data_IF_648539899623
#
_entry.id   IF_648539899623
#
_cell.length_a   1.000
_cell.length_b   1.000
_cell.length_c   1.000
_cell.angle_alpha   90.00
_cell.angle_beta   90.00
_cell.angle_gamma   90.00
#
_symmetry.space_group_name_H-M   'P 1'
#
loop_
_entity.id
_entity.type
_entity.pdbx_description
1 polymer ?
#
# COMPACT_ATOMS: atom_id res chain seq x y z
N UNK A 1 -8.67 5.12 -15.79
CA UNK A 1 -8.71 5.16 -14.41
C UNK A 1 -7.76 4.04 -13.36
N UNK A 2 -6.51 4.97 -12.92
CA UNK A 2 -5.76 4.35 -12.01
C UNK A 2 -6.83 3.61 -11.03
N UNK A 3 -6.32 2.32 -10.94
CA UNK A 3 -6.99 1.61 -9.99
C UNK A 3 -6.44 1.70 -8.77
N UNK A 4 -7.75 2.13 -7.50
CA UNK A 4 -7.18 2.55 -6.04
C UNK A 4 -6.37 1.24 -5.51
N UNK A 5 -5.89 1.43 -5.04
CA UNK A 5 -4.90 0.00 -4.08
C UNK A 5 -5.82 0.10 -2.97
N UNK A 6 -6.33 -1.32 -2.72
CA UNK A 6 -7.32 -1.26 -1.33
C UNK A 6 -6.25 -1.80 -0.23
N UNK A 7 -6.33 -1.38 0.98
CA UNK A 7 -5.66 -1.57 1.99
C UNK A 7 -6.44 -2.04 3.25
N UNK A 8 -6.47 -3.91 3.39
CA UNK A 8 -6.87 -4.26 4.28
C UNK A 8 -5.80 -4.61 5.97
N UNK A 9 -6.83 -4.22 6.71
CA UNK A 9 -6.19 -4.73 7.60
C UNK A 9 -6.23 -6.71 7.80
N UNK A 10 -5.64 -7.39 8.20
CA UNK A 10 -5.59 -8.85 7.89
C UNK A 10 -6.24 -9.15 9.83
N UNK A 11 -6.17 -8.58 10.39
CA UNK A 11 -6.45 -9.17 11.46
C UNK A 11 -7.75 -9.02 11.51
N UNK A 12 -8.44 -8.19 11.16
CA UNK A 12 -10.12 -7.70 11.00
C UNK A 12 -11.10 -8.12 9.83
N UNK A 13 -10.07 -8.45 8.28
CA UNK A 13 -10.62 -8.63 7.31
C UNK A 13 -11.13 -7.70 6.79
N UNK A 14 -10.88 -6.76 7.27
CA UNK A 14 -11.87 -5.35 6.74
C UNK A 14 -10.69 -4.27 5.95
N UNK A 15 -11.41 -3.62 4.64
CA UNK A 15 -10.72 -2.30 4.02
C UNK A 15 -10.64 -1.44 5.38
N UNK A 16 -9.57 -0.36 5.00
CA UNK A 16 -8.96 0.64 6.27
C UNK A 16 -8.60 1.55 5.86
N UNK A 17 -8.70 1.23 3.90
CA UNK A 17 -8.50 2.82 3.50
C UNK A 17 -7.72 2.62 2.56
N UNK A 18 -7.14 3.39 1.26
CA UNK A 18 -6.52 3.04 0.23
C UNK A 18 -5.35 3.41 -0.14
N UNK A 19 -4.32 2.99 -0.63
CA UNK A 19 -2.67 3.32 -0.73
C UNK A 19 -3.12 4.50 -1.47
N UNK A 20 -2.27 5.66 -0.56
CA UNK A 20 -1.95 7.11 -1.36
C UNK A 20 -0.31 7.24 -1.86
N UNK A 21 0.45 6.54 -1.12
CA UNK A 21 1.59 6.19 -1.77
C UNK A 21 2.59 5.26 -1.31
N UNK A 22 3.33 5.39 -1.37
CA UNK A 22 4.22 3.77 -1.24
C UNK A 22 6.16 3.90 -1.18
N UNK A 23 6.84 3.50 -0.64
CA UNK A 23 8.02 3.80 -0.35
C UNK A 23 8.59 2.47 0.39
N UNK A 24 9.73 2.05 0.12
CA UNK A 24 10.49 0.10 0.22
C UNK A 24 10.18 0.76 1.97
N UNK A 25 10.20 1.69 2.82
CA UNK A 25 10.22 1.78 4.16
C UNK A 25 8.67 1.76 4.64
N UNK A 26 8.06 3.08 4.02
CA UNK A 26 6.85 3.20 4.90
C UNK A 26 5.38 3.27 3.48
N UNK A 27 4.16 3.84 4.09
CA UNK A 27 3.27 4.01 2.94
C UNK A 27 2.40 4.97 3.58
N UNK A 28 1.57 5.94 2.90
CA UNK A 28 0.68 6.92 3.31
C UNK A 28 -0.97 6.16 2.95
N UNK A 29 -1.49 6.26 3.89
CA UNK A 29 -2.86 5.69 3.85
C UNK A 29 -3.76 6.82 3.98
N UNK A 30 -5.02 6.85 2.88
CA UNK A 30 -6.21 7.52 2.44
C UNK A 30 -7.18 6.87 3.95
N UNK A 31 -7.22 6.87 4.85
CA UNK A 31 -8.20 5.83 6.06
C UNK A 31 -9.17 6.42 5.51
N UNK A 32 -9.98 4.88 5.56
CA UNK A 32 -11.52 5.26 5.72
C UNK A 32 -12.51 4.96 7.07
N UNK A 33 -11.63 4.59 8.16
CA UNK A 33 -11.77 4.02 8.99
C UNK A 33 -11.53 4.71 10.22
N UNK A 34 -11.66 5.39 11.92
CA UNK A 34 -10.75 5.52 12.53
C UNK A 34 -9.93 4.32 12.83
N UNK A 35 -8.52 5.36 13.05
CA UNK A 35 -7.47 4.15 13.38
C UNK A 35 -7.22 4.56 15.10
N UNK A 36 -6.35 3.84 15.44
CA UNK A 36 -5.62 3.85 16.67
C UNK A 36 -4.25 4.41 17.13
N UNK A 37 -4.13 5.77 17.04
CA UNK A 37 -3.02 6.65 17.68
C UNK A 37 -1.63 5.66 17.89
N UNK A 38 -0.59 5.47 17.55
CA UNK A 38 0.67 4.87 18.03
C UNK A 38 0.71 2.67 18.07
N UNK A 39 -0.71 2.88 17.16
CA UNK A 39 -0.92 1.38 17.13
C UNK A 39 -0.02 0.74 15.94
N UNK A 40 0.10 -0.60 16.04
CA UNK A 40 0.95 -1.67 15.48
C UNK A 40 -0.31 -2.22 14.65
N UNK A 41 -0.28 -2.69 13.12
CA UNK A 41 -1.40 -2.98 12.50
C UNK A 41 -0.22 -4.10 11.54
N UNK A 42 -1.00 -5.14 11.26
CA UNK A 42 -0.89 -6.32 10.53
C UNK A 42 -2.14 -5.71 8.87
N UNK A 43 -1.04 -5.48 7.93
CA UNK A 43 -1.74 -5.05 6.41
C UNK A 43 -1.47 -5.38 5.15
N UNK A 44 -2.83 -5.73 4.34
CA UNK A 44 -2.16 -6.87 2.79
C UNK A 44 -3.12 -5.87 1.84
N UNK A 45 -2.29 -5.70 0.68
CA UNK A 45 -2.53 -4.98 -0.01
C UNK A 45 -2.31 -5.05 -1.64
N UNK A 46 -2.86 -5.26 -2.74
CA UNK A 46 -2.71 -5.91 -3.99
C UNK A 46 -1.74 -4.77 -5.12
N UNK A 47 -0.41 -5.23 -4.94
CA UNK A 47 0.63 -3.91 -6.09
C UNK A 47 0.10 -5.13 -7.34
N UNK A 48 -0.55 -4.19 -8.44
CA UNK A 48 -1.00 -4.39 -9.84
C UNK A 48 0.19 -3.99 -10.76
N UNK A 49 1.35 -5.48 -11.38
CA UNK A 49 1.74 -4.47 -12.33
C UNK A 49 1.21 -3.49 -13.65
N UNK A 50 2.11 -2.43 -13.71
CA UNK A 50 1.96 -1.60 -14.77
C UNK A 50 2.33 -2.33 -16.19
N UNK A 51 1.07 -2.49 -16.84
CA UNK A 51 1.51 -2.93 -18.54
C UNK A 51 1.75 -1.54 -18.69
N UNK A 52 3.12 -1.38 -18.92
CA UNK A 52 4.15 -0.41 -19.82
C UNK A 52 4.06 -1.33 -20.98
N UNK A 53 3.72 -0.52 -22.55
CA UNK A 53 4.27 -0.71 -23.51
C UNK A 53 5.45 -0.95 -23.78
N UNK A 54 5.95 -2.31 -24.13
CA UNK A 54 7.47 -2.05 -24.35
C UNK A 54 7.53 -1.68 -26.03
N UNK A 55 9.59 -1.57 -25.50
CA UNK A 55 9.85 -0.61 -26.76
C UNK A 55 9.01 -0.96 -28.42
N UNK A 56 8.71 -2.50 -28.00
CA UNK A 56 8.35 -3.00 -29.23
C UNK A 56 7.45 -3.46 -29.18
N UNK A 57 5.86 -2.99 -28.51
CA UNK A 57 4.44 -3.62 -28.22
C UNK A 57 4.88 -4.81 -27.16
N UNK A 58 5.73 -5.23 -26.57
CA UNK A 58 6.56 -6.45 -25.82
C UNK A 58 5.81 -5.70 -24.61
N UNK A 59 4.71 -5.57 -24.01
CA UNK A 59 4.18 -5.21 -22.38
C UNK A 59 4.66 -6.72 -21.65
N UNK A 60 5.68 -6.52 -20.92
CA UNK A 60 5.62 -7.60 -20.23
C UNK A 60 4.53 -7.25 -19.34
N UNK A 61 3.49 -8.16 -18.95
CA UNK A 61 2.59 -7.57 -18.04
C UNK A 61 3.49 -8.04 -16.65
N UNK A 62 3.53 -7.33 -15.68
CA UNK A 62 4.43 -8.04 -14.23
C UNK A 62 3.14 -8.98 -13.44
N UNK A 63 3.92 -9.79 -12.68
CA UNK A 63 2.62 -10.45 -12.05
C UNK A 63 1.66 -9.70 -11.35
N UNK A 64 0.80 -9.84 -10.68
CA UNK A 64 0.12 -9.11 -9.82
C UNK A 64 0.29 -9.88 -8.56
N UNK A 65 0.60 -9.17 -6.81
CA UNK A 65 1.20 -9.56 -6.36
C UNK A 65 0.72 -9.03 -4.90
N UNK A 66 0.40 -9.68 -3.98
CA UNK A 66 0.16 -9.53 -2.58
C UNK A 66 1.26 -9.16 -1.56
N UNK A 67 1.46 -7.76 -1.27
CA UNK A 67 2.17 -7.54 -0.05
C UNK A 67 1.72 -7.45 0.95
N UNK A 68 2.25 -8.63 1.75
CA UNK A 68 1.60 -7.81 3.61
C UNK A 68 2.87 -7.46 4.05
N UNK A 69 2.46 -6.64 5.70
CA UNK A 69 3.51 -5.89 6.49
C UNK A 69 2.82 -5.47 7.07
N UNK A 70 3.73 -5.86 8.58
CA UNK A 70 3.60 -5.67 9.58
C UNK A 70 3.85 -3.59 9.77
N UNK A 71 2.82 -2.51 10.41
CA UNK A 71 3.09 -1.70 10.11
C UNK A 71 3.19 -0.29 11.38
N UNK A 72 3.63 0.60 11.50
CA UNK A 72 3.58 1.41 12.84
C UNK A 72 2.53 2.77 12.56
N UNK A 73 1.81 2.99 12.78
CA UNK A 73 1.10 4.62 12.74
C UNK A 73 2.00 5.59 13.67
N UNK A 74 2.33 6.49 12.55
CA UNK A 74 3.51 7.74 13.31
C UNK A 74 2.30 8.72 13.30
N UNK A 75 1.14 9.17 12.33
CA UNK A 75 0.50 10.42 12.77
C UNK A 75 -0.74 10.32 11.81
N UNK A 76 -1.42 11.14 11.89
CA UNK A 76 -2.99 11.17 11.25
C UNK A 76 -3.11 12.76 10.93
N UNK A 77 -4.02 12.91 9.83
CA UNK A 77 -4.50 14.53 9.60
C UNK A 77 -6.02 14.44 8.91
N UNK A 78 -6.71 15.03 9.07
CA UNK A 78 -7.91 15.19 8.77
C UNK A 78 -7.77 15.39 6.97
N UNK A 79 -8.17 14.59 6.07
CA UNK A 79 -8.50 14.48 4.63
C UNK A 79 -9.13 15.50 4.14
N UNK A 80 -9.86 16.85 5.27
CA UNK A 80 -10.74 17.79 4.37
C UNK A 80 -12.47 17.11 4.37
N UNK A 81 -12.31 15.48 3.91
CA UNK A 81 -13.28 14.89 3.91
C UNK A 81 -14.06 14.07 5.19
N UNK A 82 -15.52 14.24 5.37
CA UNK A 82 -15.93 13.66 6.55
C UNK A 82 -15.45 12.15 6.42
N UNK A 83 -15.14 11.62 7.60
CA UNK A 83 -14.95 10.47 8.27
C UNK A 83 -13.28 10.06 7.53
N UNK A 84 -12.57 10.81 6.87
CA UNK A 84 -11.12 10.05 5.85
C UNK A 84 -10.27 11.30 6.80
N UNK A 85 -8.92 10.35 6.69
CA UNK A 85 -7.97 10.70 7.81
C UNK A 85 -6.66 10.59 6.75
N UNK A 86 -5.73 11.27 6.41
CA UNK A 86 -4.01 11.15 5.83
C UNK A 86 -3.68 10.24 7.05
N UNK A 87 -2.79 8.74 7.10
CA UNK A 87 -2.55 7.96 8.00
C UNK A 87 -0.71 7.63 7.14
N UNK A 88 0.65 8.24 7.84
CA UNK A 88 1.41 7.44 7.79
C UNK A 88 2.00 6.69 8.43
N UNK A 89 2.20 5.83 7.78
CA UNK A 89 3.15 4.66 9.11
C UNK A 89 4.68 4.08 8.30
N UNK A 90 5.30 3.49 9.20
CA UNK A 90 6.78 2.65 9.05
C UNK A 90 6.36 1.56 8.93
N UNK A 91 7.05 0.75 7.90
CA UNK A 91 6.93 -1.06 8.21
C UNK A 91 7.91 -1.00 9.32
N UNK A 92 7.99 -1.59 9.67
CA UNK A 92 8.11 -2.55 11.18
C UNK A 92 8.40 -4.15 10.68
N UNK A 93 7.82 -4.93 9.46
CA UNK A 93 8.21 -6.21 9.38
C UNK A 93 7.53 -6.66 8.06
N UNK A 94 8.38 -6.69 6.92
CA UNK A 94 8.31 -7.35 5.78
C UNK A 94 8.75 -8.19 4.98
N UNK A 95 8.36 -9.39 5.00
CA UNK A 95 8.46 -10.74 4.96
C UNK A 95 9.40 -10.54 3.35
N UNK A 96 10.74 -11.19 3.24
CA UNK A 96 11.66 -10.99 1.80
C UNK A 96 10.95 -11.36 0.36
N UNK A 97 9.56 -11.94 0.81
CA UNK A 97 8.87 -12.26 -0.90
C UNK A 97 8.23 -10.81 -1.03
N UNK A 98 7.30 -10.45 -0.06
CA UNK A 98 6.95 -9.29 -0.09
C UNK A 98 7.72 -7.91 -0.43
N UNK A 99 8.92 -7.91 -0.08
CA UNK A 99 10.02 -6.89 -0.16
C UNK A 99 10.34 -6.68 -1.86
N UNK A 100 11.01 -7.82 -2.21
CA UNK A 100 11.38 -8.12 -3.47
C UNK A 100 9.99 -7.74 -4.29
N UNK A 101 8.91 -8.12 -4.44
CA UNK A 101 7.91 -7.87 -5.21
C UNK A 101 7.67 -6.14 -5.05
N UNK A 102 7.46 -5.82 -3.57
CA UNK A 102 7.51 -4.26 -4.06
C UNK A 102 8.86 -3.47 -4.55
N UNK A 103 10.20 -3.80 -4.14
CA UNK A 103 11.34 -2.87 -4.75
C UNK A 103 10.76 -3.29 -6.48
N UNK A 104 10.83 -4.44 -7.03
CA UNK A 104 10.31 -4.60 -8.33
C UNK A 104 9.28 -3.86 -8.94
N UNK A 105 7.88 -3.74 -8.01
CA UNK A 105 7.05 -2.57 -8.41
C UNK A 105 7.47 -1.28 -8.53
N UNK A 106 8.05 -0.74 -7.27
CA UNK A 106 8.68 0.41 -7.31
C UNK A 106 9.46 1.02 -8.36
N UNK A 107 10.46 -0.06 -8.61
CA UNK A 107 11.28 0.10 -10.15
C UNK A 107 10.76 0.44 -11.45
N UNK A 108 9.71 -0.40 -11.42
CA UNK A 108 8.65 -0.20 -12.73
C UNK A 108 7.45 0.99 -12.94
N UNK A 109 7.59 1.69 -11.89
CA UNK A 109 6.95 2.79 -11.93
C UNK A 109 7.11 4.15 -11.36
N UNK A 110 8.81 4.26 -11.21
CA UNK A 110 9.43 5.37 -11.72
C UNK A 110 9.74 5.53 -13.23
#
# INVERSE_FOLDING_TARGET
MADTVEVIDSMSERVIGHLGNISETGMLLLASTPLIDDALYQVRFTLSGTSQPGVNGSGTAQPRGQVEVGVHLLWQEDAGATGKSWSGFRFINLPEPGRQHLRDWLSSSA
#
